data_IF_942652739540
#
_entry.id   IF_942652739540
#
_cell.length_a   1.000
_cell.length_b   1.000
_cell.length_c   1.000
_cell.angle_alpha   90.00
_cell.angle_beta   90.00
_cell.angle_gamma   90.00
#
_symmetry.space_group_name_H-M   'P 1'
#
loop_
_entity.id
_entity.type
_entity.pdbx_description
1 polymer ?
#
# COMPACT_ATOMS: atom_id res chain seq x y z
N UNK A 1 -28.14 13.15 -27.75
CA UNK A 1 -27.20 13.31 -25.96
C UNK A 1 -27.61 14.08 -25.16
N UNK A 2 -27.66 14.34 -24.06
CA UNK A 2 -27.99 14.62 -22.57
C UNK A 2 -26.47 14.82 -22.26
N UNK A 3 -26.33 16.63 -21.54
CA UNK A 3 -25.17 16.82 -21.91
C UNK A 3 -24.18 15.79 -20.86
N UNK A 4 -24.95 15.28 -19.84
CA UNK A 4 -24.32 14.41 -18.64
C UNK A 4 -24.03 12.87 -19.19
N UNK A 5 -24.41 12.29 -20.24
CA UNK A 5 -24.27 10.74 -20.52
C UNK A 5 -22.87 10.81 -20.89
N UNK A 6 -22.76 10.17 -20.57
CA UNK A 6 -20.94 9.29 -20.61
C UNK A 6 -20.93 8.54 -22.00
N UNK A 7 -20.38 9.41 -23.02
CA UNK A 7 -19.98 8.91 -24.66
C UNK A 7 -19.18 7.96 -24.72
N UNK A 8 -19.87 6.61 -25.17
CA UNK A 8 -18.47 5.37 -25.59
C UNK A 8 -17.85 5.73 -26.51
N UNK A 9 -18.02 6.64 -27.05
CA UNK A 9 -17.10 7.13 -28.35
C UNK A 9 -15.95 8.41 -28.06
N UNK A 10 -16.05 8.87 -26.89
CA UNK A 10 -15.58 10.16 -26.17
C UNK A 10 -13.80 9.42 -26.05
N UNK A 11 -12.55 9.79 -27.07
CA UNK A 11 -11.47 9.88 -26.37
C UNK A 11 -10.83 10.31 -25.47
N UNK A 12 -11.27 10.94 -24.81
CA UNK A 12 -11.10 11.63 -23.32
C UNK A 12 -11.74 10.95 -22.42
N UNK A 13 -12.71 10.16 -22.29
CA UNK A 13 -13.11 9.19 -21.63
C UNK A 13 -12.02 7.95 -20.66
N UNK A 14 -11.77 8.19 -19.42
CA UNK A 14 -10.84 7.34 -18.61
C UNK A 14 -11.80 6.13 -18.45
N UNK A 15 -11.06 4.48 -19.32
CA UNK A 15 -11.41 3.51 -19.37
C UNK A 15 -10.07 2.90 -18.00
N UNK A 16 -10.76 2.39 -17.14
CA UNK A 16 -10.21 1.39 -16.31
C UNK A 16 -9.64 0.04 -16.95
N UNK A 17 -8.70 -0.44 -17.00
CA UNK A 17 -8.57 -1.88 -16.93
C UNK A 17 -7.94 -2.44 -15.82
N UNK A 18 -8.48 -3.41 -15.67
CA UNK A 18 -7.90 -4.37 -14.60
C UNK A 18 -6.62 -5.50 -15.11
N UNK A 19 -5.55 -5.12 -14.19
CA UNK A 19 -4.57 -6.10 -14.78
C UNK A 19 -4.59 -7.51 -14.08
N UNK A 20 -4.81 -8.48 -14.40
CA UNK A 20 -4.64 -9.54 -13.24
C UNK A 20 -3.35 -9.77 -12.70
N UNK A 21 -3.45 -9.30 -11.24
CA UNK A 21 -1.90 -9.93 -10.92
C UNK A 21 -1.95 -10.91 -10.16
N UNK A 22 -0.51 -11.84 -10.38
CA UNK A 22 -0.50 -12.82 -9.86
C UNK A 22 -0.64 -12.66 -8.32
N UNK A 23 -0.93 -13.94 -8.24
CA UNK A 23 -1.66 -14.58 -6.55
C UNK A 23 -0.20 -14.66 -5.81
N UNK A 24 0.61 -15.08 -5.91
CA UNK A 24 1.92 -14.73 -6.16
C UNK A 24 2.69 -13.70 -5.27
N UNK A 25 2.12 -12.36 -6.16
CA UNK A 25 2.81 -10.87 -5.74
C UNK A 25 2.39 -10.43 -4.62
N UNK A 26 1.76 -10.80 -4.32
CA UNK A 26 0.90 -10.59 -2.80
C UNK A 26 1.71 -10.09 -1.35
N UNK A 27 3.19 -11.34 -1.47
CA UNK A 27 3.98 -11.28 -0.15
C UNK A 27 5.13 -10.16 -0.79
N UNK A 28 4.95 -10.06 -2.18
CA UNK A 28 6.29 -8.78 -2.49
C UNK A 28 5.61 -7.55 -2.54
N UNK A 29 4.26 -7.57 -2.58
CA UNK A 29 3.84 -6.03 -2.54
C UNK A 29 3.55 -5.68 -0.99
N UNK A 30 3.54 -6.86 -0.16
CA UNK A 30 3.53 -6.57 1.25
C UNK A 30 4.87 -5.78 1.77
N UNK A 31 5.94 -6.74 1.22
CA UNK A 31 7.64 -6.27 1.57
C UNK A 31 7.34 -4.74 1.07
N UNK A 32 6.87 -4.26 -0.46
CA UNK A 32 7.32 -3.20 -0.62
C UNK A 32 6.15 -2.15 -0.04
N UNK A 33 5.23 -2.31 0.84
CA UNK A 33 4.38 -1.33 1.81
C UNK A 33 5.26 -1.25 2.77
N UNK A 34 5.63 -2.19 3.66
CA UNK A 34 6.31 -2.15 4.82
C UNK A 34 7.24 -1.72 4.87
N UNK A 35 8.48 -1.16 3.65
CA UNK A 35 9.92 -1.17 3.47
C UNK A 35 9.59 0.43 3.69
N UNK A 36 8.08 0.84 2.60
CA UNK A 36 8.56 2.18 2.14
C UNK A 36 7.73 3.28 3.25
N UNK A 37 6.92 3.05 4.52
CA UNK A 37 6.54 2.79 5.56
C UNK A 37 7.63 3.15 6.47
N UNK A 38 7.94 1.99 6.94
CA UNK A 38 9.45 1.46 7.74
C UNK A 38 10.18 2.83 7.66
N UNK A 39 10.80 3.16 6.63
CA UNK A 39 11.85 4.39 5.81
C UNK A 39 11.05 5.48 6.01
N UNK A 40 9.68 5.84 6.16
CA UNK A 40 8.91 6.95 6.33
C UNK A 40 9.12 7.09 8.36
N UNK A 41 9.46 5.95 8.85
CA UNK A 41 10.01 6.14 10.31
C UNK A 41 8.51 6.05 11.11
N UNK A 42 7.76 5.15 10.70
CA UNK A 42 6.75 4.27 11.09
C UNK A 42 6.93 3.45 12.28
N UNK A 43 6.35 3.20 13.10
CA UNK A 43 6.67 2.51 14.07
C UNK A 43 5.69 0.36 13.50
N UNK A 44 5.93 -0.44 14.42
CA UNK A 44 5.23 -1.89 14.32
C UNK A 44 3.59 -0.63 14.22
N UNK A 45 3.26 -0.58 15.01
CA UNK A 45 2.06 -0.34 15.50
C UNK A 45 1.21 0.30 14.33
N UNK A 46 1.75 1.60 14.02
CA UNK A 46 1.32 2.26 12.73
C UNK A 46 1.22 1.37 11.46
N UNK A 47 2.49 0.70 11.03
CA UNK A 47 2.39 -0.80 9.99
C UNK A 47 0.82 -0.81 9.93
N UNK A 48 1.05 -2.19 11.13
CA UNK A 48 -0.08 -2.95 11.40
C UNK A 48 -1.53 -2.22 11.06
N UNK A 49 -1.56 -0.85 11.77
CA UNK A 49 -2.74 0.02 11.17
C UNK A 49 -2.90 0.10 9.97
N UNK A 50 -1.80 -0.04 9.04
CA UNK A 50 -2.10 0.60 7.39
C UNK A 50 -2.89 -0.85 6.95
N UNK A 51 -2.39 -1.99 7.13
CA UNK A 51 -2.31 -3.33 6.83
C UNK A 51 -4.11 -3.75 7.22
N UNK A 52 -4.75 -3.59 8.58
CA UNK A 52 -5.68 -3.74 8.81
C UNK A 52 -6.63 -2.96 8.50
N UNK A 53 -6.79 -1.58 7.60
CA UNK A 53 -7.12 -0.60 7.08
C UNK A 53 -7.84 -0.75 5.85
N UNK A 54 -9.13 -0.97 5.63
CA UNK A 54 -9.97 -1.08 4.14
C UNK A 54 -9.08 0.27 3.14
N UNK A 55 -9.55 1.29 4.06
CA UNK A 55 -8.63 2.29 3.36
C UNK A 55 -7.40 1.88 2.30
N UNK A 56 -6.36 1.45 3.10
CA UNK A 56 -5.22 1.27 2.14
C UNK A 56 -5.45 -0.44 1.57
N UNK A 57 -6.14 0.03 0.46
CA UNK A 57 -6.78 -1.18 -0.15
C UNK A 57 -5.91 -1.89 -0.62
N UNK A 58 -4.27 -1.35 -1.09
CA UNK A 58 -3.53 -2.20 -1.17
C UNK A 58 -2.86 -3.43 -0.48
N UNK A 59 -2.45 -2.70 0.68
CA UNK A 59 -1.79 -3.28 1.68
C UNK A 59 -2.99 -3.99 2.26
N UNK A 60 -4.30 -3.76 2.59
CA UNK A 60 -5.66 -4.20 3.16
C UNK A 60 -5.60 -5.87 2.36
N UNK A 61 -5.72 -5.49 1.23
CA UNK A 61 -5.62 -7.10 0.41
C UNK A 61 -4.55 -8.12 0.31
N UNK A 62 -3.29 -7.39 0.99
CA UNK A 62 -2.34 -8.41 1.14
C UNK A 62 -2.36 -8.65 2.68
N UNK A 63 -3.17 -7.89 3.46
CA UNK A 63 -3.27 -8.67 4.88
C UNK A 63 -4.62 -9.50 4.88
N UNK A 64 -5.59 -9.38 3.88
CA UNK A 64 -6.86 -10.38 3.33
C UNK A 64 -5.41 -11.79 3.23
N UNK A 65 -5.20 -11.61 2.06
CA UNK A 65 -4.62 -12.54 1.64
C UNK A 65 -3.62 -13.41 1.87
N UNK A 66 -2.62 -12.76 2.69
CA UNK A 66 -1.60 -13.76 3.55
C UNK A 66 -1.68 -14.01 4.86
N UNK A 67 -2.93 -13.14 5.57
CA UNK A 67 -3.20 -12.92 6.63
C UNK A 67 -2.06 -12.42 8.00
N UNK A 68 -2.80 -11.87 9.24
CA UNK A 68 -2.10 -10.83 10.19
C UNK A 68 -0.85 -11.73 10.29
N UNK A 69 -0.10 -12.88 11.29
CA UNK A 69 0.83 -13.27 11.20
C UNK A 69 1.43 -13.14 9.99
N UNK A 70 1.45 -13.17 9.01
CA UNK A 70 2.50 -13.18 7.48
C UNK A 70 2.88 -12.00 7.19
N UNK A 71 2.07 -10.69 7.71
CA UNK A 71 2.58 -9.57 7.88
C UNK A 71 2.96 -8.89 8.85
N UNK A 72 2.82 -9.64 10.12
CA UNK A 72 3.65 -8.87 11.22
C UNK A 72 5.08 -9.74 11.39
N UNK A 73 5.41 -10.69 10.84
CA UNK A 73 6.59 -11.10 10.21
C UNK A 73 7.53 -10.22 9.35
N UNK A 74 6.52 -10.01 8.07
CA UNK A 74 7.22 -9.03 7.17
C UNK A 74 7.74 -7.37 7.48
N UNK A 75 6.54 -6.75 8.72
CA UNK A 75 6.79 -5.93 9.34
C UNK A 75 7.90 -5.55 10.55
N UNK A 76 8.43 -6.97 11.02
CA UNK A 76 9.03 -6.91 11.97
C UNK A 76 10.52 -6.84 10.67
N UNK A 77 10.47 -7.63 9.86
CA UNK A 77 11.68 -7.91 9.11
C UNK A 77 12.15 -6.58 8.62
N UNK A 78 10.98 -5.73 8.06
CA UNK A 78 11.51 -4.12 7.88
C UNK A 78 12.10 -3.44 8.48
N UNK A 79 11.54 -3.26 9.80
CA UNK A 79 11.90 -2.47 11.11
C UNK A 79 12.91 -3.10 11.42
N UNK A 80 13.85 -3.95 11.11
CA UNK A 80 14.21 -4.70 12.03
C UNK A 80 16.06 -3.73 11.08
N UNK A 81 15.45 -3.83 9.26
CA UNK A 81 16.63 -3.43 8.55
C UNK A 81 16.30 -1.47 8.61
N UNK A 82 15.42 -1.51 8.73
CA UNK A 82 14.86 0.07 8.00
C UNK A 82 14.22 1.15 9.42
N UNK A 83 14.14 0.30 10.58
CA UNK A 83 13.54 0.96 11.45
C UNK A 83 14.21 2.16 12.38
N UNK A 84 15.75 2.08 12.37
CA UNK A 84 16.59 2.67 12.35
C UNK A 84 16.61 4.50 12.11
N UNK A 85 16.22 4.59 10.94
CA UNK A 85 16.06 6.02 10.28
C UNK A 85 15.21 6.91 11.07
N UNK A 86 15.97 8.27 11.41
CA UNK A 86 14.80 9.18 12.02
C UNK A 86 13.76 9.64 10.63
N UNK A 87 12.74 9.72 10.25
CA UNK A 87 12.13 10.22 9.48
C UNK A 87 12.37 11.19 8.99
N UNK A 88 13.03 11.97 7.43
CA UNK A 88 13.10 13.04 6.85
C UNK A 88 12.26 13.61 6.71
N UNK A 89 10.80 13.63 7.20
CA UNK A 89 9.54 15.09 7.60
C UNK A 89 9.88 16.04 8.07
N UNK A 90 10.63 16.05 9.43
CA UNK A 90 11.07 17.12 9.65
C UNK A 90 11.74 18.42 9.30
N UNK A 91 12.41 18.07 8.13
CA UNK A 91 13.53 19.03 7.48
C UNK A 91 13.12 19.91 6.78
N UNK A 92 11.43 19.87 6.47
CA UNK A 92 10.78 20.74 5.42
C UNK A 92 9.92 22.09 5.98
N UNK A 93 10.41 21.92 7.15
CA UNK A 93 9.48 23.15 8.21
C UNK A 93 10.44 23.32 9.24
N UNK A 94 11.67 24.62 8.74
CA UNK A 94 12.25 25.55 8.86
C UNK A 94 12.19 26.36 8.00
#
# INVERSE_FOLDING_TARGET
MPYNDPDPTDPNMLVGVELPAAEETAEEMAYVFAEEFARMGFDKEKLMRIFSRPFYAGAHQAYLHLGSKRIEEIVDECLKIWGKGKPQSEERRA
#
